data_IF_100874456661
#
_entry.id   IF_100874456661
#
_cell.length_a   1.000
_cell.length_b   1.000
_cell.length_c   1.000
_cell.angle_alpha   90.00
_cell.angle_beta   90.00
_cell.angle_gamma   90.00
#
_symmetry.space_group_name_H-M   'P 1'
#
loop_
_entity.id
_entity.type
_entity.pdbx_description
1 polymer ?
#
# COMPACT_ATOMS: atom_id res chain seq x y z
N UNK A 1 -2.68 33.12 8.33
CA UNK A 1 -2.23 32.24 7.31
C UNK A 1 -2.51 30.83 7.76
N UNK A 2 -3.38 30.03 7.99
CA UNK A 2 -3.68 28.69 8.42
C UNK A 2 -2.77 27.63 7.25
N UNK A 3 -1.60 26.98 7.87
CA UNK A 3 -1.21 25.67 7.48
C UNK A 3 -2.05 24.68 7.05
N UNK A 4 -2.36 24.43 6.07
CA UNK A 4 -3.35 23.28 5.79
C UNK A 4 -2.67 22.12 5.48
N UNK A 5 -3.32 20.86 5.32
CA UNK A 5 -3.06 19.36 5.49
C UNK A 5 -2.07 19.83 4.18
N UNK A 6 -3.05 19.96 3.05
CA UNK A 6 -2.72 20.02 1.81
C UNK A 6 -1.67 21.03 1.23
N UNK A 7 -1.04 21.97 2.16
CA UNK A 7 -0.55 22.87 2.26
C UNK A 7 1.33 21.81 2.71
N UNK A 8 0.82 21.43 3.81
CA UNK A 8 1.33 20.18 4.26
C UNK A 8 1.95 19.09 3.65
N UNK A 9 0.92 18.81 2.74
CA UNK A 9 1.64 17.39 2.02
C UNK A 9 2.12 17.87 0.69
N UNK A 10 1.94 19.15 -0.04
CA UNK A 10 2.62 19.65 -0.76
C UNK A 10 4.76 20.26 -0.32
N UNK A 11 4.21 20.45 0.76
CA UNK A 11 5.81 20.78 1.13
C UNK A 11 6.47 19.22 1.32
N UNK A 12 5.86 18.63 1.99
CA UNK A 12 6.38 17.02 1.74
C UNK A 12 6.90 16.57 0.56
N UNK A 13 5.82 16.96 -0.75
CA UNK A 13 6.43 16.07 -1.86
C UNK A 13 7.75 16.66 -2.65
N UNK A 14 7.46 18.09 -2.16
CA UNK A 14 9.00 18.85 -2.69
C UNK A 14 10.35 18.31 -2.21
N UNK A 15 10.38 18.34 -0.52
CA UNK A 15 11.11 17.53 0.38
C UNK A 15 11.49 16.56 -0.09
N UNK A 16 11.01 15.33 -0.26
CA UNK A 16 10.84 14.29 -0.92
C UNK A 16 11.95 13.78 -2.55
N UNK A 17 11.26 15.12 -3.49
CA UNK A 17 11.40 15.22 -4.65
C UNK A 17 13.00 15.68 -4.49
N UNK A 18 13.25 16.56 -3.83
CA UNK A 18 14.91 16.58 -3.44
C UNK A 18 15.95 15.31 -3.44
N UNK A 19 15.03 14.60 -2.97
CA UNK A 19 16.04 13.16 -2.46
C UNK A 19 15.75 12.33 -3.04
N UNK A 20 15.45 12.61 -4.43
CA UNK A 20 15.54 11.69 -5.75
C UNK A 20 14.17 10.75 -5.88
N UNK A 21 13.20 10.78 -4.13
CA UNK A 21 12.01 10.34 -3.95
C UNK A 21 10.61 10.95 -5.22
N UNK A 22 10.43 10.88 -6.17
CA UNK A 22 9.36 11.34 -6.87
C UNK A 22 7.96 11.17 -6.22
N UNK A 23 7.37 11.90 -5.91
CA UNK A 23 5.42 11.51 -5.76
C UNK A 23 4.88 10.82 -7.09
N UNK A 24 4.36 9.54 -6.84
CA UNK A 24 3.92 9.29 -8.00
C UNK A 24 2.63 8.86 -7.70
N UNK A 25 1.50 9.22 -8.40
CA UNK A 25 -0.04 8.79 -8.32
C UNK A 25 -0.03 7.24 -8.14
N UNK A 26 -0.76 6.97 -7.28
CA UNK A 26 -1.32 5.17 -7.35
C UNK A 26 -2.37 4.62 -8.67
N UNK A 27 -2.76 5.53 -9.60
CA UNK A 27 -3.92 5.48 -10.93
C UNK A 27 -3.01 5.40 -11.31
N UNK A 28 -1.54 6.15 -11.54
CA UNK A 28 -1.22 6.29 -12.80
C UNK A 28 0.16 4.90 -12.85
N UNK A 29 0.27 4.04 -11.94
CA UNK A 29 1.34 2.91 -11.88
C UNK A 29 0.10 2.24 -12.69
N UNK A 30 0.83 1.70 -13.44
CA UNK A 30 0.57 0.41 -14.28
C UNK A 30 1.00 -0.85 -13.47
N UNK A 31 0.77 -0.97 -12.38
CA UNK A 31 1.11 -2.39 -11.84
C UNK A 31 0.62 -3.29 -12.94
N UNK A 32 1.99 -4.49 -12.86
CA UNK A 32 1.67 -5.83 -13.81
C UNK A 32 0.96 -6.25 -12.78
N UNK A 33 -0.50 -7.83 -13.73
CA UNK A 33 -1.06 -8.10 -12.82
C UNK A 33 -0.26 -9.48 -11.85
N UNK A 34 1.20 -10.03 -12.36
CA UNK A 34 1.96 -10.05 -11.37
C UNK A 34 2.40 -9.36 -10.25
N UNK A 35 2.25 -8.44 -10.27
CA UNK A 35 2.36 -7.78 -8.57
C UNK A 35 1.31 -7.32 -7.99
N UNK A 36 -0.14 -7.46 -8.60
CA UNK A 36 -1.34 -7.47 -7.64
C UNK A 36 -1.21 -8.75 -7.35
N UNK A 37 -0.94 -8.35 -6.00
CA UNK A 37 -1.23 -9.55 -4.45
C UNK A 37 -2.73 -9.96 -4.99
N UNK A 38 -3.10 -10.74 -5.19
CA UNK A 38 -4.51 -11.48 -5.20
C UNK A 38 -4.59 -11.71 -3.80
N UNK A 39 -5.49 -10.70 -3.34
CA UNK A 39 -6.33 -11.24 -1.55
C UNK A 39 -6.36 -12.52 -1.52
N UNK A 40 -7.09 -13.36 -2.83
CA UNK A 40 -7.57 -14.50 -2.73
C UNK A 40 -6.03 -15.54 -2.37
N UNK A 41 -5.05 -15.20 -3.32
CA UNK A 41 -3.68 -16.01 -3.10
C UNK A 41 -3.03 -15.96 -1.46
N UNK A 42 -3.09 -14.64 -1.35
CA UNK A 42 -2.50 -13.88 0.16
C UNK A 42 -2.96 -14.89 1.43
N UNK A 43 -4.68 -14.87 1.31
CA UNK A 43 -5.18 -15.69 2.05
C UNK A 43 -4.95 -17.08 2.01
N UNK A 44 -5.17 -17.64 1.05
CA UNK A 44 -4.04 -19.19 1.37
C UNK A 44 -3.15 -19.22 1.61
N UNK A 45 -2.36 -18.61 0.88
CA UNK A 45 -1.01 -19.01 1.58
C UNK A 45 -0.82 -18.52 3.19
N UNK A 46 -1.47 -17.82 3.37
CA UNK A 46 -1.29 -17.29 5.38
C UNK A 46 -2.00 -18.90 6.31
N UNK A 47 -3.44 -19.01 5.60
CA UNK A 47 -4.09 -20.19 5.87
C UNK A 47 -3.16 -21.61 5.82
N UNK A 48 -2.14 -22.36 4.48
CA UNK A 48 -1.38 -22.84 4.73
C UNK A 48 -0.25 -22.78 5.88
N UNK A 49 0.90 -21.74 5.37
CA UNK A 49 1.67 -21.27 6.38
C UNK A 49 0.91 -21.73 7.83
N UNK A 50 0.30 -20.79 8.04
CA UNK A 50 -0.45 -20.82 10.02
C UNK A 50 -1.27 -21.80 9.69
N UNK A 51 -1.33 -22.92 9.22
CA UNK A 51 -2.76 -23.69 9.36
C UNK A 51 -2.64 -25.11 10.81
N UNK A 52 -1.06 -24.70 11.49
CA UNK A 52 -1.21 -25.42 13.04
C UNK A 52 -1.68 -24.15 13.77
N UNK A 53 -1.60 -22.90 13.88
CA UNK A 53 -1.91 -21.90 14.98
C UNK A 53 -3.34 -21.48 14.50
N UNK A 54 -4.41 -22.74 14.09
CA UNK A 54 -6.15 -22.25 13.79
C UNK A 54 -6.13 -21.40 13.44
N UNK A 55 -6.00 -20.63 12.17
CA UNK A 55 -6.20 -19.26 11.81
C UNK A 55 -7.79 -19.76 11.10
N UNK A 56 -8.61 -19.02 12.06
CA UNK A 56 -10.00 -18.95 11.57
C UNK A 56 -9.80 -17.54 10.32
N UNK A 57 -10.76 -18.04 9.35
CA UNK A 57 -11.74 -16.80 8.51
C UNK A 57 -11.91 -15.88 9.19
N UNK A 58 -11.93 -14.51 9.54
CA UNK A 58 -12.68 -13.62 10.35
C UNK A 58 -13.54 -13.54 9.94
N UNK A 59 -14.66 -14.38 10.89
CA UNK A 59 -16.18 -14.06 10.20
C UNK A 59 -16.44 -12.36 10.07
N UNK A 60 -17.47 -12.91 8.94
CA UNK A 60 -18.34 -11.65 8.77
C UNK A 60 -19.27 -10.81 9.69
#
# INVERSE_FOLDING_TARGET
>A
MKFTEAQLEQAFIELLGQEDIPHVLGGTITRSNDEVLIKADLKEFLLNQYKAEKLTKSAH
#
